data_IF_397810662171
#
_entry.id   IF_397810662171
#
_cell.length_a   1.000
_cell.length_b   1.000
_cell.length_c   1.000
_cell.angle_alpha   90.00
_cell.angle_beta   90.00
_cell.angle_gamma   90.00
#
_symmetry.space_group_name_H-M   'P 1'
#
loop_
_entity.id
_entity.type
_entity.pdbx_description
1 polymer ?
#
# COMPACT_ATOMS: atom_id res chain seq x y z
N UNK A 1 -34.29 50.32 -86.90
CA UNK A 1 -32.85 49.28 -86.69
C UNK A 1 -33.15 49.04 -84.83
N UNK A 2 -33.24 47.19 -85.23
CA UNK A 2 -33.58 46.37 -84.03
C UNK A 2 -32.13 46.48 -83.10
N UNK A 3 -31.81 46.92 -81.99
CA UNK A 3 -31.14 46.27 -81.81
C UNK A 3 -30.28 44.95 -81.59
N UNK A 4 -29.16 44.14 -81.84
CA UNK A 4 -28.73 42.75 -81.21
C UNK A 4 -28.23 42.75 -79.75
N UNK A 5 -29.07 41.68 -79.65
CA UNK A 5 -29.01 41.58 -78.00
C UNK A 5 -28.70 40.38 -78.02
N UNK A 6 -26.89 40.05 -78.02
CA UNK A 6 -26.09 38.97 -77.65
C UNK A 6 -26.99 37.67 -76.17
N UNK A 7 -27.04 37.01 -76.51
CA UNK A 7 -27.20 35.75 -75.22
C UNK A 7 -27.84 34.07 -75.69
N UNK A 8 -27.87 33.37 -74.57
CA UNK A 8 -28.86 32.07 -75.03
C UNK A 8 -30.39 32.38 -75.34
N UNK A 9 -30.64 31.76 -76.67
CA UNK A 9 -31.81 32.28 -77.03
C UNK A 9 -32.46 30.73 -77.30
N UNK A 10 -32.35 29.73 -76.88
CA UNK A 10 -33.13 28.39 -76.44
C UNK A 10 -33.36 28.64 -74.82
N UNK A 11 -35.27 28.40 -75.07
CA UNK A 11 -36.05 28.11 -73.72
C UNK A 11 -35.74 27.23 -72.76
N UNK A 12 -34.87 25.95 -73.22
CA UNK A 12 -34.60 24.80 -72.49
C UNK A 12 -32.97 24.60 -71.86
N UNK A 13 -32.13 26.12 -72.05
CA UNK A 13 -31.61 26.28 -71.69
C UNK A 13 -31.82 26.95 -69.75
N UNK A 14 -30.53 26.75 -69.32
CA UNK A 14 -31.00 27.05 -68.08
C UNK A 14 -30.24 29.07 -67.50
N UNK A 15 -29.75 29.06 -68.04
CA UNK A 15 -28.93 30.92 -69.19
C UNK A 15 -29.91 31.15 -69.86
N UNK A 16 -31.03 31.03 -70.64
CA UNK A 16 -31.93 31.59 -71.27
C UNK A 16 -32.10 33.26 -70.85
N UNK A 17 -32.14 33.78 -71.79
CA UNK A 17 -32.06 34.95 -72.14
C UNK A 17 -33.69 35.43 -72.96
N UNK A 18 -34.54 35.61 -72.23
CA UNK A 18 -36.26 36.54 -73.30
C UNK A 18 -35.59 37.50 -74.51
N UNK A 19 -34.59 38.63 -73.73
CA UNK A 19 -34.85 39.93 -74.13
C UNK A 19 -33.22 39.61 -75.65
N UNK A 20 -32.66 38.03 -75.97
CA UNK A 20 -31.64 38.08 -77.09
C UNK A 20 -32.31 37.57 -77.69
N UNK A 21 -32.00 38.23 -78.80
CA UNK A 21 -32.59 38.15 -80.72
C UNK A 21 -31.26 37.38 -81.32
N UNK A 22 -30.22 37.50 -80.79
CA UNK A 22 -28.73 36.23 -81.73
C UNK A 22 -28.24 35.65 -80.42
N UNK A 23 -28.33 34.16 -81.20
CA UNK A 23 -27.58 33.24 -79.94
C UNK A 23 -26.33 33.81 -80.46
N UNK A 24 -25.62 33.75 -78.95
CA UNK A 24 -23.98 34.11 -78.87
C UNK A 24 -23.30 32.36 -78.67
N UNK A 25 -23.68 30.99 -78.29
CA UNK A 25 -23.31 30.33 -78.36
C UNK A 25 -23.37 30.03 -76.82
N UNK A 26 -23.26 30.30 -75.89
CA UNK A 26 -23.07 30.35 -74.97
C UNK A 26 -24.43 29.79 -73.77
N UNK A 27 -25.16 29.24 -74.46
CA UNK A 27 -26.56 28.32 -73.71
C UNK A 27 -25.90 26.95 -72.82
N UNK A 28 -26.50 26.85 -71.39
CA UNK A 28 -25.59 26.21 -70.42
C UNK A 28 -26.93 25.22 -70.63
N UNK A 29 -26.73 23.56 -70.36
CA UNK A 29 -28.26 22.78 -70.25
C UNK A 29 -28.06 22.48 -68.84
N UNK A 30 -29.21 22.23 -68.30
CA UNK A 30 -29.52 21.34 -67.37
C UNK A 30 -28.53 20.03 -67.18
N UNK A 31 -27.49 19.24 -66.43
CA UNK A 31 -26.89 18.35 -66.23
C UNK A 31 -27.32 17.91 -64.94
N UNK A 32 -28.29 17.14 -64.72
CA UNK A 32 -28.41 16.47 -63.67
C UNK A 32 -27.92 15.80 -62.92
N UNK A 33 -27.39 15.79 -61.59
CA UNK A 33 -26.44 14.93 -60.78
C UNK A 33 -25.99 15.42 -59.44
N UNK A 34 -25.09 14.55 -58.77
CA UNK A 34 -24.53 15.14 -57.31
C UNK A 34 -23.51 16.37 -57.30
N UNK A 35 -24.25 17.61 -57.24
CA UNK A 35 -23.19 18.90 -57.55
C UNK A 35 -22.49 18.75 -56.07
N UNK A 36 -21.68 18.11 -54.74
CA UNK A 36 -21.46 18.23 -53.65
C UNK A 36 -19.70 17.58 -54.01
N UNK A 37 -19.07 17.62 -53.81
CA UNK A 37 -17.51 17.75 -53.94
C UNK A 37 -17.26 16.65 -52.89
N UNK A 38 -17.55 16.59 -51.81
CA UNK A 38 -17.36 15.59 -50.85
C UNK A 38 -18.70 14.49 -50.67
N UNK A 39 -19.35 14.22 -51.88
CA UNK A 39 -20.21 12.95 -51.95
C UNK A 39 -19.32 12.21 -52.94
N UNK A 40 -19.61 10.66 -52.51
CA UNK A 40 -18.94 9.78 -53.08
C UNK A 40 -19.44 9.29 -54.41
N UNK A 41 -20.53 9.83 -55.02
CA UNK A 41 -21.03 9.90 -55.89
C UNK A 41 -20.95 11.42 -56.81
N UNK A 42 -20.20 12.26 -56.29
CA UNK A 42 -19.98 13.68 -57.33
C UNK A 42 -20.18 13.37 -58.70
N UNK A 43 -20.28 14.34 -59.08
CA UNK A 43 -20.18 14.62 -60.84
C UNK A 43 -20.07 16.08 -61.33
N UNK A 44 -18.44 15.60 -61.58
CA UNK A 44 -17.90 16.92 -61.90
C UNK A 44 -18.66 17.96 -62.96
N UNK A 45 -19.30 17.38 -63.68
CA UNK A 45 -19.98 17.68 -65.08
C UNK A 45 -21.75 18.04 -64.62
N UNK A 46 -21.87 17.44 -63.67
CA UNK A 46 -23.38 18.13 -62.70
C UNK A 46 -23.66 19.30 -62.97
N UNK A 47 -24.46 20.65 -63.16
CA UNK A 47 -24.59 22.12 -62.91
C UNK A 47 -26.04 22.26 -62.09
N UNK A 48 -26.89 20.90 -62.02
CA UNK A 48 -28.42 20.85 -61.28
C UNK A 48 -28.07 19.93 -60.36
N UNK A 49 -28.47 20.04 -58.84
CA UNK A 49 -28.45 19.11 -57.73
C UNK A 49 -29.38 18.15 -58.04
N UNK A 50 -29.46 16.88 -57.79
CA UNK A 50 -30.49 16.35 -58.02
C UNK A 50 -31.11 15.63 -56.65
N UNK A 51 -30.49 16.08 -55.78
CA UNK A 51 -30.79 15.49 -54.46
C UNK A 51 -30.15 13.87 -54.08
N UNK A 52 -29.16 13.18 -55.09
CA UNK A 52 -28.97 12.29 -54.71
C UNK A 52 -27.82 11.67 -54.33
N UNK A 53 -26.86 12.91 -53.52
CA UNK A 53 -25.84 12.94 -53.32
C UNK A 53 -25.90 11.89 -52.39
N UNK A 54 -24.54 11.05 -52.00
CA UNK A 54 -24.35 10.05 -51.10
C UNK A 54 -23.21 11.14 -50.14
N UNK A 55 -23.51 10.80 -49.18
CA UNK A 55 -22.17 11.52 -47.68
C UNK A 55 -22.23 10.65 -46.63
N UNK A 56 -22.83 9.44 -46.48
CA UNK A 56 -22.82 8.43 -45.44
C UNK A 56 -22.00 7.46 -45.90
N UNK A 57 -20.39 7.91 -45.32
CA UNK A 57 -19.15 6.71 -45.26
C UNK A 57 -19.29 5.60 -43.69
N UNK A 58 -18.83 4.55 -44.54
CA UNK A 58 -18.49 3.15 -43.71
C UNK A 58 -18.84 2.06 -44.43
N UNK A 59 -18.29 1.21 -43.83
CA UNK A 59 -18.03 -0.50 -44.25
C UNK A 59 -19.66 -0.75 -44.55
N UNK A 60 -19.92 -1.31 -45.61
CA UNK A 60 -20.98 -2.20 -46.30
C UNK A 60 -20.86 -3.54 -46.31
N UNK A 61 -19.75 -4.42 -45.88
CA UNK A 61 -19.84 -5.47 -45.70
C UNK A 61 -20.89 -5.90 -44.64
N UNK A 62 -21.92 -6.93 -45.14
CA UNK A 62 -22.77 -7.14 -43.48
C UNK A 62 -21.95 -8.32 -43.08
N UNK A 63 -20.71 -8.96 -43.51
CA UNK A 63 -19.85 -9.61 -42.38
C UNK A 63 -18.77 -8.67 -41.49
N UNK A 64 -19.10 -7.69 -41.95
CA UNK A 64 -17.72 -6.85 -40.88
C UNK A 64 -18.33 -6.38 -39.26
N UNK A 65 -17.61 -6.67 -38.50
CA UNK A 65 -18.06 -6.44 -37.20
C UNK A 65 -18.61 -4.77 -36.86
N UNK A 66 -18.24 -4.21 -38.44
CA UNK A 66 -18.21 -2.29 -37.93
C UNK A 66 -19.52 -2.34 -39.18
N UNK A 67 -20.14 -2.95 -39.58
CA UNK A 67 -20.83 -2.72 -40.99
C UNK A 67 -22.10 -1.60 -40.21
N UNK A 68 -22.28 -1.03 -41.04
CA UNK A 68 -23.33 0.09 -40.83
C UNK A 68 -24.12 0.21 -42.65
N UNK A 69 -25.32 -0.33 -41.94
CA UNK A 69 -26.40 -0.79 -43.21
C UNK A 69 -26.75 0.91 -43.49
N UNK A 70 -26.37 2.28 -42.94
CA UNK A 70 -26.97 3.65 -43.09
C UNK A 70 -25.98 4.00 -43.90
N UNK A 71 -24.75 3.15 -44.46
CA UNK A 71 -23.59 3.92 -45.64
C UNK A 71 -23.80 3.58 -46.89
N UNK A 72 -24.19 5.20 -47.33
CA UNK A 72 -24.41 5.32 -48.97
C UNK A 72 -23.53 5.19 -49.73
N UNK A 73 -21.96 5.35 -48.92
CA UNK A 73 -20.63 5.53 -49.67
C UNK A 73 -20.02 4.35 -49.35
N UNK A 74 -19.56 3.09 -49.30
CA UNK A 74 -18.60 2.55 -49.33
C UNK A 74 -17.15 2.64 -49.01
N UNK A 75 -16.53 2.57 -47.83
CA UNK A 75 -15.27 2.34 -47.40
C UNK A 75 -15.15 1.36 -46.77
N UNK A 76 -14.75 0.33 -47.61
CA UNK A 76 -14.19 -1.23 -47.39
C UNK A 76 -13.26 -1.26 -46.74
N UNK A 77 -12.47 -0.03 -46.80
CA UNK A 77 -10.98 0.09 -46.24
C UNK A 77 -10.92 -0.02 -44.72
N UNK A 78 -12.11 0.18 -44.17
CA UNK A 78 -12.54 0.82 -42.99
C UNK A 78 -13.14 -1.13 -42.40
N UNK A 79 -13.70 -1.46 -43.17
CA UNK A 79 -14.00 -2.37 -42.38
C UNK A 79 -13.25 -3.46 -41.47
N UNK A 80 -13.81 -3.78 -40.52
CA UNK A 80 -12.88 -4.91 -39.59
C UNK A 80 -14.03 -6.25 -39.20
N UNK A 81 -12.90 -6.90 -38.62
CA UNK A 81 -14.07 -8.34 -38.92
C UNK A 81 -13.15 -8.99 -38.11
N UNK A 82 -14.22 -9.71 -37.31
CA UNK A 82 -14.10 -10.73 -36.41
C UNK A 82 -12.75 -11.66 -36.61
N UNK A 83 -11.91 -12.08 -35.60
CA UNK A 83 -10.51 -12.77 -35.86
C UNK A 83 -11.14 -14.50 -36.50
N UNK A 84 -10.95 -14.20 -37.76
CA UNK A 84 -11.15 -15.21 -38.51
C UNK A 84 -10.43 -16.73 -37.88
N UNK A 85 -11.05 -17.51 -36.97
CA UNK A 85 -10.52 -18.63 -36.46
C UNK A 85 -10.35 -18.65 -34.65
N UNK A 86 -10.68 -17.80 -34.64
CA UNK A 86 -11.22 -17.62 -33.05
C UNK A 86 -12.02 -19.01 -32.84
N UNK A 87 -11.27 -20.26 -32.11
CA UNK A 87 -12.47 -21.13 -31.34
C UNK A 87 -12.16 -20.90 -30.04
N UNK A 88 -13.27 -20.16 -29.37
CA UNK A 88 -12.95 -19.85 -27.95
C UNK A 88 -11.81 -20.79 -27.03
N UNK A 89 -10.88 -21.00 -26.69
CA UNK A 89 -9.78 -21.57 -26.27
C UNK A 89 -9.84 -21.86 -24.89
N UNK A 90 -9.98 -23.12 -24.64
CA UNK A 90 -10.52 -23.81 -23.29
C UNK A 90 -9.46 -23.02 -22.37
N UNK A 91 -10.49 -22.53 -21.16
CA UNK A 91 -9.86 -22.14 -19.13
C UNK A 91 -8.94 -23.07 -18.85
N UNK A 92 -7.28 -22.74 -18.97
CA UNK A 92 -6.39 -23.72 -18.39
C UNK A 92 -5.47 -23.15 -17.20
N UNK A 93 -4.58 -23.75 -16.91
CA UNK A 93 -3.56 -23.30 -15.74
C UNK A 93 -4.21 -22.62 -14.48
N UNK A 94 -5.40 -23.10 -14.02
CA UNK A 94 -6.19 -22.58 -12.80
C UNK A 94 -5.33 -23.40 -11.39
N UNK A 95 -4.80 -22.29 -11.10
CA UNK A 95 -4.34 -22.73 -9.26
C UNK A 95 -4.68 -21.33 -9.10
N UNK A 96 -4.17 -21.74 -7.40
CA UNK A 96 -4.35 -20.66 -6.20
C UNK A 96 -3.16 -20.62 -5.65
N UNK A 97 -2.21 -19.07 -5.39
CA UNK A 97 -1.25 -18.93 -4.86
C UNK A 97 -1.37 -17.76 -4.06
N UNK A 98 -0.01 -17.45 -3.39
CA UNK A 98 0.17 -15.91 -1.70
C UNK A 98 -1.94 -16.58 -1.11
N UNK A 99 -1.71 -17.80 -0.55
CA UNK A 99 -2.86 -17.92 -0.15
C UNK A 99 -1.93 -17.76 1.76
N UNK A 100 -2.86 -16.80 2.63
CA UNK A 100 -3.15 -16.81 3.62
C UNK A 100 -4.12 -16.33 3.84
N UNK A 101 -4.17 -15.82 5.79
CA UNK A 101 -5.32 -15.95 6.28
C UNK A 101 -6.40 -15.18 5.77
N UNK A 102 -5.99 -13.93 5.04
CA UNK A 102 -7.53 -13.32 4.75
C UNK A 102 -7.13 -12.94 2.94
N UNK A 103 -6.40 -13.65 2.40
CA UNK A 103 -6.70 -13.43 0.93
C UNK A 103 -5.59 -14.54 0.15
N UNK A 104 -5.84 -15.36 -1.18
CA UNK A 104 -5.59 -15.85 -2.06
C UNK A 104 -5.37 -14.80 -3.77
N UNK A 105 -4.59 -15.50 -4.30
CA UNK A 105 -4.34 -15.28 -5.97
C UNK A 105 -4.82 -16.36 -6.57
N UNK A 106 -6.04 -16.16 -7.54
CA UNK A 106 -6.15 -16.93 -8.80
C UNK A 106 -5.00 -16.98 -9.21
N UNK A 107 -4.76 -17.73 -10.25
CA UNK A 107 -4.02 -18.20 -11.04
C UNK A 107 -4.58 -18.76 -12.56
N UNK A 108 -4.32 -18.27 -13.64
CA UNK A 108 -4.95 -18.60 -14.77
C UNK A 108 -4.12 -18.51 -16.16
N UNK A 109 -3.92 -19.50 -17.26
CA UNK A 109 -3.26 -19.07 -18.40
C UNK A 109 -3.72 -17.71 -19.03
N UNK A 110 -2.76 -16.99 -20.10
CA UNK A 110 -3.35 -16.22 -20.66
C UNK A 110 -3.87 -16.75 -22.07
N UNK A 111 -5.07 -16.58 -22.36
CA UNK A 111 -6.21 -17.08 -23.37
C UNK A 111 -6.32 -16.45 -24.32
N UNK A 112 -5.48 -15.13 -24.76
CA UNK A 112 -5.50 -14.89 -25.90
C UNK A 112 -4.46 -15.98 -27.11
N UNK A 113 -5.15 -15.87 -28.21
CA UNK A 113 -4.35 -16.79 -28.91
C UNK A 113 -4.15 -15.81 -30.24
N UNK A 114 -2.68 -16.24 -31.44
CA UNK A 114 -1.95 -15.24 -31.97
C UNK A 114 -1.79 -16.52 -32.97
N UNK A 115 -1.97 -15.57 -34.56
CA UNK A 115 -1.26 -16.53 -35.50
C UNK A 115 -0.10 -17.05 -35.38
N UNK A 116 0.64 -17.17 -36.50
CA UNK A 116 1.98 -17.23 -36.68
C UNK A 116 3.22 -16.29 -37.25
N UNK A 117 2.08 -15.46 -37.74
CA UNK A 117 1.97 -13.56 -38.38
C UNK A 117 2.22 -13.08 -36.85
N UNK A 118 1.76 -13.25 -36.11
CA UNK A 118 1.33 -12.73 -34.54
C UNK A 118 0.39 -11.69 -34.53
N UNK A 119 -0.66 -11.85 -35.23
CA UNK A 119 -2.12 -11.29 -35.37
C UNK A 119 -3.00 -11.79 -34.46
N UNK A 120 -3.66 -10.98 -33.64
CA UNK A 120 -4.19 -12.02 -32.30
C UNK A 120 -5.80 -12.99 -32.90
N UNK A 121 -6.00 -13.95 -32.98
CA UNK A 121 -6.96 -14.58 -33.20
C UNK A 121 -8.30 -14.52 -32.53
N UNK A 122 -7.74 -14.61 -31.38
CA UNK A 122 -9.08 -14.61 -30.27
C UNK A 122 -8.33 -13.76 -29.18
N UNK A 123 -9.63 -12.33 -28.75
CA UNK A 123 -8.90 -11.47 -27.86
C UNK A 123 -10.23 -11.84 -26.37
N UNK A 124 -9.21 -11.92 -25.28
CA UNK A 124 -10.34 -12.28 -24.02
C UNK A 124 -10.66 -10.79 -23.32
N UNK A 125 -11.93 -10.55 -23.66
CA UNK A 125 -12.56 -9.26 -23.49
C UNK A 125 -12.90 -9.10 -22.32
N UNK A 126 -13.59 -10.36 -21.40
CA UNK A 126 -13.89 -10.28 -19.79
C UNK A 126 -13.76 -11.75 -19.27
N UNK A 127 -12.37 -11.74 -18.47
CA UNK A 127 -12.54 -12.70 -16.95
C UNK A 127 -13.48 -12.46 -15.90
N UNK A 128 -14.06 -13.67 -15.07
CA UNK A 128 -15.00 -13.68 -14.56
C UNK A 128 -14.84 -14.79 -13.13
N UNK A 129 -14.26 -14.15 -12.03
CA UNK A 129 -14.10 -15.40 -11.15
C UNK A 129 -15.17 -15.16 -9.87
N UNK A 130 -15.76 -16.59 -9.58
CA UNK A 130 -16.77 -16.50 -8.46
C UNK A 130 -16.05 -17.66 -7.62
N UNK A 131 -16.30 -17.18 -6.67
CA UNK A 131 -15.46 -17.90 -5.23
C UNK A 131 -16.67 -17.68 -4.05
N UNK A 132 -16.76 -18.94 -3.19
CA UNK A 132 -17.59 -19.05 -2.00
C UNK A 132 -16.60 -19.98 -0.97
N UNK A 133 -17.27 -19.46 0.09
CA UNK A 133 -16.82 -21.03 1.27
C UNK A 133 -17.62 -22.23 1.13
N UNK A 134 -16.73 -22.89 1.41
CA UNK A 134 -17.43 -24.56 0.76
C UNK A 134 -18.51 -25.21 1.55
N UNK A 135 -19.68 -25.52 1.07
CA UNK A 135 -21.45 -25.35 1.60
C UNK A 135 -21.89 -24.74 2.14
N UNK A 136 -21.61 -23.28 1.51
CA UNK A 136 -22.38 -22.04 1.37
C UNK A 136 -23.12 -22.08 0.38
N UNK A 137 -24.05 -21.17 0.04
CA UNK A 137 -25.07 -20.88 -0.95
C UNK A 137 -24.26 -19.18 -2.02
N UNK A 138 -23.87 -18.35 -1.10
CA UNK A 138 -23.69 -16.78 -1.67
C UNK A 138 -22.00 -17.23 -2.18
N UNK A 139 -22.24 -16.72 -3.84
CA UNK A 139 -21.12 -16.36 -4.58
C UNK A 139 -20.41 -14.76 -4.44
N UNK A 140 -19.19 -14.83 -3.98
CA UNK A 140 -18.59 -13.76 -3.53
C UNK A 140 -18.01 -13.71 -5.56
N UNK A 141 -17.69 -12.41 -6.31
CA UNK A 141 -17.21 -12.31 -7.69
C UNK A 141 -15.82 -11.28 -7.55
N UNK A 142 -15.66 -11.96 -8.76
CA UNK A 142 -14.22 -10.85 -9.38
C UNK A 142 -14.62 -10.62 -10.74
N UNK A 143 -14.53 -9.49 -10.78
CA UNK A 143 -14.44 -9.08 -12.79
C UNK A 143 -12.89 -8.57 -12.95
N UNK A 144 -12.32 -8.93 -14.28
CA UNK A 144 -11.52 -8.36 -15.31
C UNK A 144 -11.94 -7.98 -16.41
N UNK A 145 -11.61 -7.12 -16.63
CA UNK A 145 -12.35 -6.63 -18.32
C UNK A 145 -13.72 -6.10 -18.00
N UNK A 146 -14.53 -6.13 -18.80
CA UNK A 146 -16.02 -5.80 -18.96
C UNK A 146 -16.16 -6.26 -20.76
N UNK A 147 -17.21 -7.05 -20.70
CA UNK A 147 -18.03 -8.03 -21.77
C UNK A 147 -18.57 -6.87 -23.06
N UNK A 148 -17.72 -5.95 -23.32
CA UNK A 148 -18.06 -4.92 -23.97
C UNK A 148 -18.11 -5.07 -25.64
N UNK A 149 -17.69 -6.08 -25.82
CA UNK A 149 -17.20 -6.39 -27.36
C UNK A 149 -16.32 -5.79 -28.27
N UNK A 150 -16.71 -6.12 -29.78
CA UNK A 150 -16.12 -5.12 -30.12
C UNK A 150 -17.24 -3.09 -30.22
N UNK A 151 -15.91 -2.22 -30.14
CA UNK A 151 -16.69 -0.98 -30.41
C UNK A 151 -16.89 -0.20 -31.75
N UNK A 152 -17.63 0.95 -31.92
CA UNK A 152 -17.57 1.47 -33.50
C UNK A 152 -16.35 1.20 -34.40
N UNK A 153 -15.54 1.14 -33.72
CA UNK A 153 -14.43 1.30 -34.57
C UNK A 153 -13.27 -0.08 -34.65
N UNK A 154 -14.55 -1.24 -34.26
CA UNK A 154 -13.79 -2.44 -34.56
C UNK A 154 -12.91 -3.21 -33.37
N UNK A 155 -12.41 -2.24 -32.49
CA UNK A 155 -11.30 -2.37 -31.44
C UNK A 155 -12.35 -3.07 -30.48
N UNK A 156 -12.00 -4.32 -29.90
CA UNK A 156 -12.13 -4.93 -28.76
C UNK A 156 -11.18 -4.65 -27.51
N UNK A 157 -10.94 -4.78 -26.23
CA UNK A 157 -10.89 -4.83 -25.09
C UNK A 157 -10.13 -6.03 -24.66
N UNK A 158 -8.92 -5.87 -24.97
CA UNK A 158 -8.44 -7.06 -24.63
C UNK A 158 -7.21 -7.21 -23.08
N UNK A 159 -7.50 -8.19 -22.34
CA UNK A 159 -6.87 -8.30 -21.18
C UNK A 159 -6.23 -9.86 -21.57
N UNK A 160 -4.82 -9.05 -20.88
CA UNK A 160 -3.60 -10.05 -20.68
C UNK A 160 -3.25 -10.27 -19.46
N UNK A 161 -4.16 -10.07 -18.63
CA UNK A 161 -4.09 -10.80 -16.89
C UNK A 161 -4.44 -12.26 -16.56
N UNK A 162 -3.30 -12.66 -15.93
CA UNK A 162 -2.68 -14.44 -15.86
C UNK A 162 -3.58 -15.00 -14.29
N UNK A 163 -3.86 -13.75 -13.53
CA UNK A 163 -3.66 -13.74 -12.24
C UNK A 163 -5.33 -12.27 -11.87
N UNK A 164 -5.78 -12.52 -10.00
CA UNK A 164 -6.41 -11.90 -9.81
C UNK A 164 -6.83 -12.59 -7.74
N UNK A 165 -6.39 -11.23 -7.41
CA UNK A 165 -6.29 -11.59 -6.07
C UNK A 165 -7.62 -11.42 -5.51
N UNK A 166 -7.91 -11.85 -4.23
CA UNK A 166 -9.13 -12.06 -3.60
C UNK A 166 -8.52 -11.75 -2.28
N UNK A 167 -9.71 -10.45 -1.39
CA UNK A 167 -9.17 -10.22 0.03
C UNK A 167 -10.14 -10.32 0.86
N UNK A 168 -10.05 -10.11 2.24
CA UNK A 168 -11.14 -10.19 3.19
C UNK A 168 -11.92 -12.03 3.17
N UNK A 169 -11.06 -12.63 2.98
CA UNK A 169 -11.39 -14.16 3.05
C UNK A 169 -11.74 -14.51 4.94
N UNK A 170 -12.40 -15.43 4.67
CA UNK A 170 -11.86 -16.20 6.15
C UNK A 170 -11.08 -16.98 6.61
N UNK A 171 -10.20 -16.62 7.83
CA UNK A 171 -9.14 -17.54 8.47
C UNK A 171 -9.32 -19.27 8.30
N UNK A 172 -8.72 -19.78 8.31
CA UNK A 172 -8.78 -21.58 8.21
C UNK A 172 -10.03 -22.09 7.39
N UNK A 173 -10.27 -21.29 6.38
CA UNK A 173 -11.36 -22.14 5.98
C UNK A 173 -11.70 -22.14 4.02
N UNK A 174 -11.95 -23.16 3.77
CA UNK A 174 -11.93 -23.83 2.46
C UNK A 174 -12.47 -22.88 1.79
N UNK A 175 -11.82 -22.89 0.37
CA UNK A 175 -12.94 -22.08 -0.68
C UNK A 175 -12.92 -23.07 -1.74
N UNK A 176 -14.14 -22.89 -2.37
CA UNK A 176 -14.23 -23.49 -4.03
C UNK A 176 -14.66 -22.48 -4.88
N UNK A 177 -14.23 -22.44 -6.40
CA UNK A 177 -14.28 -21.15 -7.35
C UNK A 177 -14.38 -21.66 -8.66
N UNK A 178 -14.70 -20.83 -9.30
CA UNK A 178 -14.77 -21.47 -10.77
C UNK A 178 -14.88 -20.23 -11.45
N UNK A 179 -14.45 -20.20 -12.70
CA UNK A 179 -14.11 -19.20 -13.93
C UNK A 179 -15.24 -19.43 -15.51
N UNK A 180 -15.18 -18.23 -16.00
CA UNK A 180 -15.10 -18.02 -16.90
C UNK A 180 -14.88 -17.05 -18.06
N UNK A 181 -14.74 -17.25 -19.15
CA UNK A 181 -14.35 -16.67 -20.16
C UNK A 181 -15.13 -15.82 -21.15
N UNK A 182 -15.52 -14.20 -21.57
CA UNK A 182 -16.17 -13.93 -22.86
C UNK A 182 -14.61 -13.95 -24.00
N UNK A 183 -15.24 -13.62 -24.87
CA UNK A 183 -14.23 -13.41 -26.05
C UNK A 183 -14.89 -12.21 -27.07
N UNK A 184 -13.70 -11.57 -27.61
CA UNK A 184 -14.15 -10.29 -28.07
C UNK A 184 -15.62 -11.21 -29.45
N UNK A 185 -16.63 -10.79 -29.77
CA UNK A 185 -17.95 -10.87 -30.71
C UNK A 185 -18.39 -12.25 -30.43
N UNK A 186 -17.97 -12.64 -29.31
CA UNK A 186 -18.47 -14.42 -28.78
C UNK A 186 -18.95 -14.35 -27.20
N UNK A 187 -20.45 -15.34 -26.84
CA UNK A 187 -20.55 -15.52 -26.36
C UNK A 187 -19.91 -15.96 -24.60
N UNK A 188 -19.96 -15.96 -23.82
CA UNK A 188 -19.53 -16.72 -22.47
C UNK A 188 -18.86 -17.93 -22.50
N UNK A 189 -17.75 -18.64 -22.01
CA UNK A 189 -17.83 -19.74 -22.47
C UNK A 189 -18.81 -20.94 -20.77
N UNK A 190 -18.68 -21.82 -20.62
CA UNK A 190 -18.96 -22.26 -19.56
C UNK A 190 -17.95 -22.22 -17.96
N UNK A 191 -18.66 -22.41 -16.96
CA UNK A 191 -17.85 -21.76 -15.74
C UNK A 191 -16.94 -23.20 -15.87
N UNK A 192 -16.17 -23.06 -15.70
CA UNK A 192 -14.79 -23.84 -15.25
C UNK A 192 -14.10 -24.01 -13.78
N UNK A 193 -14.66 -24.87 -12.98
CA UNK A 193 -14.13 -25.28 -11.72
C UNK A 193 -12.27 -25.58 -11.35
N UNK A 194 -11.89 -24.17 -10.41
CA UNK A 194 -10.39 -24.69 -10.10
C UNK A 194 -10.73 -25.46 -8.39
N UNK A 195 -9.42 -25.71 -8.51
CA UNK A 195 -9.02 -26.36 -7.21
C UNK A 195 -9.41 -25.85 -6.18
N UNK A 196 -9.88 -26.33 -4.91
CA UNK A 196 -10.43 -26.28 -3.68
C UNK A 196 -9.03 -25.58 -2.90
N UNK A 197 -8.70 -24.56 -2.19
CA UNK A 197 -8.29 -23.93 -1.93
C UNK A 197 -8.49 -23.56 -0.10
N UNK A 198 -7.12 -24.05 1.09
CA UNK A 198 -7.95 -23.24 2.32
C UNK A 198 -7.02 -21.74 2.60
N UNK A 199 -7.39 -21.29 3.40
CA UNK A 199 -6.75 -20.09 3.61
C UNK A 199 -5.97 -20.51 4.90
N UNK A 200 -5.05 -19.87 5.24
CA UNK A 200 -3.90 -20.10 6.31
C UNK A 200 -4.94 -19.77 7.98
N UNK A 201 -4.32 -20.45 8.94
CA UNK A 201 -4.88 -19.86 10.31
C UNK A 201 -4.60 -18.12 10.50
N UNK A 202 -5.58 -17.36 11.26
CA UNK A 202 -5.27 -16.18 11.52
C UNK A 202 -3.96 -16.33 12.44
N UNK A 203 -3.31 -15.56 12.00
CA UNK A 203 -1.95 -14.99 12.60
C UNK A 203 -1.79 -14.06 14.26
N UNK A 204 -1.98 -15.11 14.97
CA UNK A 204 -1.93 -14.87 16.41
C UNK A 204 -1.18 -13.38 16.74
N UNK A 205 -1.93 -12.55 17.45
CA UNK A 205 -1.51 -11.54 18.17
C UNK A 205 -0.78 -11.92 19.75
N UNK A 206 0.59 -10.93 19.97
CA UNK A 206 0.82 -10.81 21.77
C UNK A 206 -0.01 -10.76 22.34
N UNK A 207 -0.05 -11.27 23.95
CA UNK A 207 -0.48 -10.89 24.82
C UNK A 207 -0.04 -10.38 25.59
N UNK A 208 -0.57 -9.47 26.86
CA UNK A 208 -0.12 -8.92 28.18
C UNK A 208 1.51 -8.46 27.60
N UNK A 209 1.26 -7.60 26.71
CA UNK A 209 1.98 -6.50 25.69
C UNK A 209 2.39 -5.43 27.25
N UNK A 210 3.49 -5.11 27.82
CA UNK A 210 3.64 -4.74 29.12
C UNK A 210 5.30 -3.80 28.80
N UNK A 211 6.09 -2.92 29.71
CA UNK A 211 7.02 -2.30 29.92
C UNK A 211 7.39 -2.23 30.65
N UNK A 212 9.03 -2.22 31.04
CA UNK A 212 9.03 -1.87 32.29
C UNK A 212 10.69 -0.79 32.34
N UNK A 213 10.50 0.07 32.98
CA UNK A 213 12.04 0.33 32.62
C UNK A 213 12.82 0.46 33.84
N UNK A 214 14.39 -0.01 32.95
CA UNK A 214 15.20 -1.06 33.67
C UNK A 214 16.03 0.36 34.22
N UNK A 215 16.19 1.78 33.68
CA UNK A 215 16.77 3.07 34.08
C UNK A 215 16.21 4.26 33.37
N UNK A 216 16.93 5.24 33.82
CA UNK A 216 16.13 6.31 32.87
C UNK A 216 16.44 6.43 31.70
N UNK A 217 17.16 5.63 30.84
CA UNK A 217 17.36 5.54 29.22
C UNK A 217 17.27 4.19 28.72
N UNK A 218 16.92 3.61 29.53
CA UNK A 218 16.84 1.67 28.71
C UNK A 218 15.11 1.52 29.35
N UNK A 219 14.28 0.84 28.47
CA UNK A 219 13.22 -0.15 29.06
C UNK A 219 13.20 -1.21 28.30
N UNK A 220 12.56 -2.43 29.13
CA UNK A 220 12.31 -3.67 28.62
C UNK A 220 11.06 -3.93 28.07
N UNK A 221 10.51 -4.64 27.10
CA UNK A 221 9.42 -4.61 26.85
C UNK A 221 8.98 -5.68 26.75
N UNK A 222 8.06 -6.56 27.29
CA UNK A 222 8.04 -7.80 27.39
C UNK A 222 6.23 -8.62 26.81
N UNK A 223 6.16 -9.46 26.65
CA UNK A 223 4.58 -10.24 25.83
C UNK A 223 4.71 -11.96 26.30
N UNK A 224 3.59 -11.96 26.12
CA UNK A 224 2.77 -13.50 26.01
C UNK A 224 2.50 -14.26 24.86
N UNK A 225 2.88 -15.02 24.67
CA UNK A 225 1.87 -15.54 23.33
C UNK A 225 1.18 -16.81 23.72
N UNK A 226 0.16 -17.21 22.59
CA UNK A 226 -0.70 -17.85 22.39
C UNK A 226 -0.59 -19.10 21.46
N UNK A 227 0.37 -18.96 20.71
CA UNK A 227 0.49 -19.92 19.31
C UNK A 227 2.52 -19.16 18.89
N UNK A 228 2.84 -20.14 18.09
CA UNK A 228 4.26 -19.40 17.10
C UNK A 228 3.70 -18.51 15.86
N UNK A 229 4.60 -17.83 16.12
CA UNK A 229 4.76 -16.85 14.92
C UNK A 229 6.13 -16.66 14.16
N UNK A 230 6.19 -15.55 13.22
CA UNK A 230 7.55 -15.43 12.92
C UNK A 230 8.49 -14.24 13.58
N UNK A 231 7.88 -12.77 14.51
CA UNK A 231 8.26 -12.25 14.65
C UNK A 231 7.45 -11.27 15.27
N UNK A 232 7.61 -10.37 16.22
CA UNK A 232 6.85 -9.26 16.71
C UNK A 232 7.57 -8.34 16.65
N UNK A 233 7.20 -6.79 15.78
CA UNK A 233 7.15 -5.57 15.67
C UNK A 233 6.62 -5.17 16.52
N UNK A 234 7.39 -4.08 17.64
CA UNK A 234 7.69 -3.32 18.84
C UNK A 234 7.31 -2.07 17.88
N UNK A 235 6.74 -1.08 17.97
CA UNK A 235 6.88 0.76 17.44
C UNK A 235 6.40 0.99 18.99
N UNK A 236 7.17 2.52 19.29
CA UNK A 236 6.96 3.43 20.39
C UNK A 236 7.19 4.87 19.75
N UNK A 237 6.88 5.80 20.61
CA UNK A 237 7.07 7.53 20.21
C UNK A 237 7.05 7.51 21.44
N UNK A 238 7.66 9.28 21.59
CA UNK A 238 6.99 9.58 22.77
C UNK A 238 5.15 10.33 22.16
N UNK A 239 4.94 10.43 23.73
CA UNK A 239 3.37 10.31 23.90
C UNK A 239 2.72 12.04 23.63
N UNK A 240 3.51 12.49 22.37
CA UNK A 240 2.93 13.83 21.90
C UNK A 240 2.10 13.91 20.53
N UNK A 241 1.33 14.81 20.41
CA UNK A 241 0.82 14.92 18.99
C UNK A 241 2.23 14.97 18.09
N UNK A 242 1.87 14.24 17.05
CA UNK A 242 2.87 14.30 15.65
C UNK A 242 4.33 13.29 16.01
N UNK A 243 4.63 13.09 17.30
CA UNK A 243 5.63 12.65 17.18
C UNK A 243 6.15 11.45 16.28
N UNK A 244 6.83 10.66 15.82
CA UNK A 244 7.62 9.77 14.71
C UNK A 244 7.35 8.47 15.44
N UNK A 245 7.05 7.38 14.69
CA UNK A 245 7.38 6.25 15.46
C UNK A 245 8.51 5.62 15.33
N UNK A 246 9.32 4.82 16.30
CA UNK A 246 10.56 4.12 16.12
C UNK A 246 10.16 2.84 16.58
N UNK A 247 11.28 2.08 15.99
CA UNK A 247 11.15 0.39 16.21
C UNK A 247 12.28 0.18 17.36
N UNK A 248 11.33 -1.00 18.03
CA UNK A 248 12.23 -1.58 19.52
C UNK A 248 12.50 -2.82 18.84
N UNK A 249 13.75 -3.02 18.33
CA UNK A 249 14.46 -4.38 17.66
C UNK A 249 14.30 -4.34 15.83
N UNK A 250 14.48 -2.77 15.40
CA UNK A 250 14.47 -3.10 14.12
C UNK A 250 13.47 -3.53 13.24
N UNK A 251 13.92 -4.67 12.16
CA UNK A 251 12.78 -5.34 11.71
C UNK A 251 11.95 -5.89 12.27
N UNK A 252 12.23 -6.65 13.35
CA UNK A 252 11.26 -7.35 14.18
C UNK A 252 11.73 -7.92 15.33
N UNK A 253 11.41 -8.29 16.40
CA UNK A 253 12.25 -9.70 17.25
C UNK A 253 11.30 -10.96 17.23
N UNK A 254 12.82 -11.83 16.83
CA UNK A 254 11.99 -13.65 16.36
C UNK A 254 11.35 -14.37 17.74
N UNK A 255 10.62 -15.30 17.07
CA UNK A 255 10.00 -16.32 18.00
C UNK A 255 11.49 -17.23 18.05
N UNK A 256 11.67 -17.50 19.27
CA UNK A 256 10.54 -17.43 21.05
C UNK A 256 10.83 -16.65 21.71
N UNK A 257 11.58 -15.49 21.19
CA UNK A 257 12.19 -14.48 22.21
C UNK A 257 11.04 -13.40 22.93
N UNK A 258 10.48 -13.58 23.86
CA UNK A 258 9.24 -12.88 24.55
C UNK A 258 9.58 -11.44 25.54
N UNK A 259 10.41 -11.14 24.94
CA UNK A 259 10.91 -10.00 25.19
C UNK A 259 12.10 -9.00 24.64
N UNK A 260 12.03 -7.66 24.81
CA UNK A 260 12.65 -7.12 24.31
C UNK A 260 13.26 -5.56 24.55
N UNK A 261 14.71 -5.54 25.15
CA UNK A 261 15.07 -4.04 25.43
C UNK A 261 15.20 -2.65 24.50
N UNK A 262 15.14 -1.92 24.56
CA UNK A 262 15.36 -0.56 23.99
C UNK A 262 16.29 0.28 24.75
N UNK A 263 17.19 0.96 24.23
CA UNK A 263 18.08 2.34 24.60
C UNK A 263 17.81 3.01 24.02
N UNK A 264 18.30 4.54 24.40
CA UNK A 264 18.71 5.53 23.99
C UNK A 264 16.93 6.33 24.22
N UNK A 265 16.32 6.21 25.11
CA UNK A 265 15.30 6.79 25.45
C UNK A 265 15.70 7.79 26.75
N UNK A 266 14.67 9.25 26.64
CA UNK A 266 14.93 10.16 27.06
C UNK A 266 14.41 10.25 28.51
N UNK A 267 15.45 10.69 29.56
CA UNK A 267 14.63 10.52 31.09
C UNK A 267 13.40 11.48 31.33
N UNK A 268 12.75 11.20 32.23
CA UNK A 268 11.50 12.06 32.29
C UNK A 268 10.52 12.31 31.24
N UNK A 269 10.70 11.27 30.20
CA UNK A 269 9.54 11.63 28.93
C UNK A 269 8.73 10.21 29.22
N UNK A 270 7.55 10.19 28.64
CA UNK A 270 6.36 9.89 29.03
C UNK A 270 6.67 9.67 27.19
N UNK A 271 6.36 7.85 26.84
CA UNK A 271 6.53 7.44 25.58
C UNK A 271 5.24 6.64 25.55
N UNK A 272 4.55 5.98 24.47
CA UNK A 272 3.10 5.16 24.55
C UNK A 272 3.99 3.88 23.27
N UNK A 273 3.92 2.70 23.14
CA UNK A 273 3.86 2.03 22.11
C UNK A 273 3.10 0.78 21.56
N UNK A 274 3.06 0.06 20.98
CA UNK A 274 2.73 -1.03 20.48
C UNK A 274 3.21 -2.23 19.54
N UNK A 275 2.64 -3.45 20.18
CA UNK A 275 3.42 -4.47 18.99
C UNK A 275 2.24 -5.02 18.47
N UNK A 276 2.67 -5.92 17.11
CA UNK A 276 2.19 -6.51 16.12
C UNK A 276 2.82 -7.83 15.62
N UNK A 277 2.61 -8.85 15.93
CA UNK A 277 2.99 -10.42 14.85
C UNK A 277 3.12 -10.60 13.56
N UNK A 278 4.18 -11.18 13.30
CA UNK A 278 3.92 -11.10 11.95
C UNK A 278 4.05 -13.06 11.45
N UNK A 279 3.76 -13.49 10.86
CA UNK A 279 3.89 -14.94 10.89
C UNK A 279 4.18 -15.36 9.10
N UNK A 280 4.61 -14.51 8.45
CA UNK A 280 5.81 -14.84 7.47
C UNK A 280 6.76 -14.63 7.66
N UNK A 281 8.27 -14.89 7.78
CA UNK A 281 9.63 -14.26 8.19
C UNK A 281 9.80 -13.07 7.25
N UNK A 282 9.58 -12.99 6.16
CA UNK A 282 9.98 -11.67 5.23
C UNK A 282 8.71 -11.04 5.39
N UNK A 283 8.00 -10.97 6.36
CA UNK A 283 7.09 -9.35 6.51
C UNK A 283 5.65 -10.05 5.94
N UNK A 284 5.53 -8.80 5.13
CA UNK A 284 4.10 -8.61 4.48
C UNK A 284 2.71 -8.53 5.15
N UNK A 285 2.07 -9.02 4.17
CA UNK A 285 0.13 -9.04 4.92
C UNK A 285 0.23 -10.45 5.60
N UNK A 286 0.42 -11.41 6.18
CA UNK A 286 0.47 -12.20 6.97
C UNK A 286 1.13 -11.81 8.28
N UNK A 287 0.08 -11.43 9.03
CA UNK A 287 0.44 -10.59 10.33
C UNK A 287 -1.19 -10.56 11.26
N UNK A 288 -0.99 -10.59 12.19
CA UNK A 288 -2.30 -10.24 13.18
C UNK A 288 -3.31 -8.98 12.93
N UNK A 289 -4.34 -9.00 12.75
CA UNK A 289 -5.21 -8.50 12.47
C UNK A 289 -5.14 -6.91 12.69
N UNK A 290 -4.86 -6.41 13.69
CA UNK A 290 -4.62 -5.08 14.76
C UNK A 290 -3.31 -5.11 15.23
N UNK A 291 -2.91 -4.13 15.89
CA UNK A 291 -1.75 -3.75 16.47
C UNK A 291 -2.45 -3.78 17.91
N UNK A 292 -1.36 -4.24 19.18
CA UNK A 292 -2.06 -4.43 20.76
C UNK A 292 -2.93 -3.14 21.05
N UNK A 293 -3.72 -3.07 22.14
CA UNK A 293 -3.69 -1.89 22.80
C UNK A 293 -2.37 -1.13 22.93
N UNK A 294 -2.42 0.28 23.10
CA UNK A 294 -1.41 1.46 23.38
C UNK A 294 -1.05 0.50 24.46
N UNK A 295 0.13 1.02 25.21
CA UNK A 295 0.67 1.26 26.65
C UNK A 295 1.49 2.15 26.61
N UNK A 296 0.85 2.94 28.15
CA UNK A 296 1.43 4.43 28.04
C UNK A 296 2.73 3.81 29.34
N UNK A 297 3.80 4.52 29.22
CA UNK A 297 4.60 5.09 30.45
C UNK A 297 5.40 6.20 30.44
N UNK A 298 6.18 6.58 31.72
CA UNK A 298 6.95 7.91 31.69
C UNK A 298 8.50 7.28 32.06
N UNK A 299 9.65 7.54 30.72
CA UNK A 299 10.97 7.02 31.91
C UNK A 299 11.17 8.06 32.89
N UNK A 300 12.24 7.07 34.20
CA UNK A 300 12.02 7.53 35.21
C UNK A 300 13.32 8.75 34.62
N UNK A 301 13.04 9.81 35.82
CA UNK A 301 13.57 11.40 35.44
C UNK A 301 15.22 11.30 35.64
N UNK A 302 15.95 12.22 34.78
CA UNK A 302 17.71 11.72 34.99
C UNK A 302 17.85 12.23 36.33
N UNK A 303 18.19 11.38 37.34
CA UNK A 303 19.20 12.05 38.66
C UNK A 303 18.64 12.98 39.38
N UNK A 304 17.63 12.99 39.90
CA UNK A 304 16.90 13.52 41.29
C UNK A 304 16.71 11.95 41.87
N UNK A 305 17.54 11.05 42.32
CA UNK A 305 17.13 10.02 42.72
C UNK A 305 17.01 10.57 44.25
N UNK A 306 16.01 11.36 44.47
CA UNK A 306 15.30 10.93 45.91
C UNK A 306 14.77 9.26 45.83
N UNK A 307 15.51 8.65 46.44
CA UNK A 307 15.09 7.30 46.61
C UNK A 307 13.66 7.36 48.00
N UNK A 308 12.65 7.73 47.02
CA UNK A 308 11.58 7.23 48.26
C UNK A 308 11.45 6.09 48.54
N UNK A 309 12.20 5.54 49.86
CA UNK A 309 11.96 4.15 50.41
C UNK A 309 13.80 3.60 51.09
N UNK A 310 14.16 4.25 50.86
CA UNK A 310 15.93 3.87 51.00
C UNK A 310 16.19 3.63 52.93
N UNK A 311 15.10 4.42 53.17
CA UNK A 311 15.36 4.66 54.45
C UNK A 311 16.61 5.64 54.86
N UNK A 312 17.33 6.04 53.84
CA UNK A 312 18.22 7.00 54.11
C UNK A 312 17.82 8.72 54.08
N UNK A 313 18.05 8.91 54.93
CA UNK A 313 17.56 10.60 55.54
C UNK A 313 18.88 10.94 55.62
N UNK A 314 18.76 12.94 55.24
CA UNK A 314 19.64 13.66 55.78
C UNK A 314 21.06 13.55 54.96
N UNK A 315 20.80 13.04 53.85
CA UNK A 315 21.96 13.10 52.83
C UNK A 315 22.98 14.02 52.67
N UNK A 316 23.94 14.60 53.34
CA UNK A 316 24.73 15.74 52.89
C UNK A 316 26.28 15.45 52.74
N UNK A 317 26.79 16.41 51.91
CA UNK A 317 27.87 16.28 51.59
C UNK A 317 28.92 17.68 51.37
N UNK A 318 29.80 17.92 52.31
CA UNK A 318 30.22 18.97 52.31
C UNK A 318 31.76 19.26 52.50
N UNK A 319 32.15 20.30 51.77
CA UNK A 319 31.96 21.26 50.99
C UNK A 319 32.31 20.68 49.68
N UNK A 320 30.89 21.05 49.07
CA UNK A 320 30.83 20.76 47.31
C UNK A 320 30.22 21.63 46.75
N UNK A 321 31.36 22.48 45.72
CA UNK A 321 32.62 21.72 45.65
C UNK A 321 33.74 21.75 46.52
N UNK A 322 34.78 20.79 46.41
CA UNK A 322 36.08 20.33 47.66
C UNK A 322 36.82 20.83 47.01
N UNK A 323 38.17 21.34 47.36
CA UNK A 323 39.87 21.07 46.66
C UNK A 323 40.28 19.70 47.04
N UNK A 324 39.85 19.28 48.41
CA UNK A 324 40.45 17.81 48.32
C UNK A 324 39.78 16.42 49.37
N UNK A 325 38.84 17.18 50.12
CA UNK A 325 38.03 16.33 51.07
C UNK A 325 36.72 17.02 51.24
N UNK A 326 36.13 15.75 51.47
CA UNK A 326 34.25 15.60 51.59
C UNK A 326 34.23 15.25 52.67
N UNK A 327 33.42 15.91 53.23
CA UNK A 327 32.67 15.45 54.40
C UNK A 327 31.07 14.38 54.32
N UNK A 328 30.96 13.15 54.03
CA UNK A 328 29.86 12.73 54.20
C UNK A 328 28.67 12.53 54.97
N UNK A 329 27.60 12.68 55.26
CA UNK A 329 27.09 12.75 56.36
C UNK A 329 25.27 11.94 56.02
N UNK A 330 24.72 11.13 56.59
CA UNK A 330 23.82 10.55 56.32
C UNK A 330 23.20 9.59 57.67
N UNK A 331 21.90 9.61 57.85
CA UNK A 331 20.74 8.67 58.63
C UNK A 331 20.48 8.08 58.01
N UNK A 332 20.44 6.21 58.45
CA UNK A 332 19.54 5.22 58.24
C UNK A 332 18.57 5.07 59.22
N UNK A 333 17.11 5.18 59.08
CA UNK A 333 16.27 4.87 59.53
C UNK A 333 15.77 3.31 60.04
N UNK A 334 16.61 2.39 59.27
CA UNK A 334 16.07 0.87 59.66
C UNK A 334 17.50 0.41 59.75
N UNK A 335 17.22 -0.61 60.13
CA UNK A 335 18.49 -1.94 59.80
C UNK A 335 18.87 -2.21 59.18
N UNK A 336 19.87 -1.76 58.22
CA UNK A 336 20.08 -2.32 56.62
C UNK A 336 21.57 -2.69 56.16
N UNK A 337 22.38 -3.14 55.46
CA UNK A 337 23.33 -3.81 55.27
C UNK A 337 23.49 -2.37 53.96
N UNK A 338 24.57 -1.43 53.94
CA UNK A 338 24.88 -0.33 52.97
C UNK A 338 26.90 -0.60 52.82
N UNK A 339 26.50 -0.18 51.46
CA UNK A 339 28.12 0.41 50.21
C UNK A 339 28.06 1.82 50.29
N UNK A 340 29.11 1.99 50.49
CA UNK A 340 28.64 3.93 50.47
C UNK A 340 30.22 3.94 49.81
N UNK A 341 30.06 4.35 48.54
CA UNK A 341 31.19 4.28 47.04
C UNK A 341 31.06 5.92 46.65
N UNK A 342 32.62 5.91 46.21
CA UNK A 342 32.48 7.07 45.34
C UNK A 342 32.97 6.56 44.13
N UNK A 343 32.46 7.17 43.16
CA UNK A 343 33.18 6.94 41.54
C UNK A 343 33.52 7.37 41.00
N UNK A 344 34.55 7.58 40.02
CA UNK A 344 34.85 8.25 38.88
C UNK A 344 33.94 8.35 37.81
N UNK A 345 33.89 9.32 36.89
CA UNK A 345 32.96 9.64 35.43
C UNK A 345 33.37 8.22 34.52
N UNK A 346 34.17 7.43 35.03
CA UNK A 346 34.23 5.54 33.97
C UNK A 346 34.02 4.90 34.87
N UNK A 347 33.01 4.74 35.91
CA UNK A 347 32.44 4.05 36.97
C UNK A 347 33.87 3.19 37.86
N UNK A 348 34.27 3.52 38.13
CA UNK A 348 35.97 2.95 38.86
C UNK A 348 35.57 4.02 40.24
N UNK A 349 35.71 2.88 41.58
CA UNK A 349 35.04 3.14 42.74
C UNK A 349 36.66 3.66 42.93
N UNK A 350 36.66 5.17 43.66
CA UNK A 350 38.37 5.57 44.10
C UNK A 350 37.95 5.79 45.71
N UNK A 351 36.39 5.13 46.78
CA UNK A 351 36.56 5.31 47.92
C UNK A 351 35.26 3.95 48.21
N UNK A 352 35.28 3.21 49.13
CA UNK A 352 34.08 1.79 49.42
C UNK A 352 34.16 1.60 51.09
N UNK A 353 33.23 1.43 51.17
CA UNK A 353 33.10 1.63 52.58
C UNK A 353 31.79 0.48 53.00
N UNK A 354 31.61 -0.58 53.68
CA UNK A 354 30.66 -1.49 53.61
C UNK A 354 30.13 -1.26 55.10
N UNK A 355 28.82 -1.39 55.10
CA UNK A 355 28.07 -1.18 56.51
C UNK A 355 27.36 -2.44 56.83
N UNK A 356 27.43 -3.29 57.97
CA UNK A 356 26.56 -4.54 57.41
C UNK A 356 26.11 -4.08 59.25
N UNK A 357 24.44 -4.24 58.68
CA UNK A 357 23.26 -4.40 60.07
C UNK A 357 23.50 -2.72 60.64
N UNK A 358 23.49 -1.69 59.44
CA UNK A 358 23.52 -0.50 60.28
C UNK A 358 22.59 0.16 59.98
N UNK A 359 22.39 1.36 61.39
CA UNK A 359 20.93 2.20 61.56
C UNK A 359 21.49 3.03 62.46
N UNK A 360 20.96 3.95 61.99
CA UNK A 360 21.70 5.47 62.58
C UNK A 360 22.31 6.38 61.69
N UNK A 361 23.01 7.62 62.19
CA UNK A 361 23.83 8.29 61.40
C UNK A 361 25.32 8.14 61.49
N UNK A 362 25.51 8.19 60.15
CA UNK A 362 26.65 7.94 59.62
C UNK A 362 27.42 9.26 59.04
N UNK A 363 28.48 9.43 59.91
CA UNK A 363 29.79 10.65 58.99
C UNK A 363 31.02 9.49 58.97
N UNK A 364 31.53 9.96 57.59
CA UNK A 364 32.89 10.14 57.69
C UNK A 364 33.60 11.37 56.64
N UNK A 365 34.57 11.72 57.16
CA UNK A 365 35.64 12.32 55.93
C UNK A 365 36.35 11.26 54.90
N UNK A 366 36.04 11.54 53.82
CA UNK A 366 37.16 11.59 52.42
C UNK A 366 37.64 12.42 51.89
N UNK A 367 38.89 11.66 51.61
CA UNK A 367 40.34 12.68 50.84
C UNK A 367 40.27 12.26 49.77
N UNK A 368 40.21 13.02 48.74
CA UNK A 368 40.01 12.24 47.22
C UNK A 368 41.49 13.46 46.97
N UNK A 369 42.26 14.20 47.29
CA UNK A 369 43.47 14.57 47.44
C UNK A 369 44.30 14.24 46.44
N UNK A 370 44.30 13.02 46.39
CA UNK A 370 45.36 12.01 45.25
C UNK A 370 44.69 12.02 43.74
N UNK A 371 43.60 11.70 43.54
CA UNK A 371 43.05 11.93 42.41
C UNK A 371 42.74 13.20 41.52
N UNK A 372 42.52 13.06 40.29
CA UNK A 372 42.32 13.83 39.47
C UNK A 372 41.10 14.87 39.75
N UNK A 373 40.91 16.20 39.57
CA UNK A 373 39.95 17.35 39.69
C UNK A 373 39.02 17.14 38.25
N UNK A 374 37.79 17.03 38.88
CA UNK A 374 36.48 16.56 38.21
C UNK A 374 35.27 16.21 38.90
N UNK A 375 34.49 15.36 37.93
CA UNK A 375 33.63 14.54 38.72
C UNK A 375 33.17 13.54 38.93
N UNK A 376 32.68 13.96 40.66
CA UNK A 376 32.61 11.92 41.18
C UNK A 376 31.27 11.79 41.22
N UNK A 377 30.97 10.89 41.79
CA UNK A 377 29.49 10.10 42.46
C UNK A 377 29.72 9.62 43.42
N UNK A 378 28.93 10.15 44.75
CA UNK A 378 28.51 9.17 45.22
C UNK A 378 27.55 8.34 45.60
N UNK A 379 27.56 7.32 45.59
CA UNK A 379 26.89 6.12 45.66
C UNK A 379 26.79 5.34 47.14
N UNK A 380 25.05 5.50 47.20
CA UNK A 380 24.89 4.59 48.55
C UNK A 380 24.13 3.37 48.57
N UNK A 381 24.44 2.00 48.51
CA UNK A 381 23.43 0.97 47.85
C UNK A 381 23.33 0.32 49.30
N UNK A 382 22.07 0.07 49.36
CA UNK A 382 20.78 -0.07 50.37
C UNK A 382 20.43 -1.31 49.82
N UNK A 383 19.86 -2.14 50.81
CA UNK A 383 18.59 -3.32 50.31
C UNK A 383 17.67 -2.86 49.55
N UNK A 384 17.22 -1.79 48.97
CA UNK A 384 15.66 -1.24 48.70
C UNK A 384 16.26 -0.42 47.80
N UNK A 385 17.72 -0.08 47.57
CA UNK A 385 18.02 0.61 45.77
C UNK A 385 18.85 1.20 46.09
N UNK A 386 19.65 2.42 45.52
CA UNK A 386 20.77 3.37 45.33
C UNK A 386 20.31 4.66 45.48
N UNK A 387 21.26 5.55 46.51
CA UNK A 387 21.60 6.69 46.55
C UNK A 387 22.49 7.79 45.81
N UNK A 388 22.48 8.20 44.95
CA UNK A 388 23.42 9.39 44.27
C UNK A 388 23.60 10.56 44.75
N UNK A 389 24.99 10.92 44.74
CA UNK A 389 24.83 12.14 44.52
C UNK A 389 26.79 12.99 44.09
N UNK A 390 25.89 13.88 43.25
CA UNK A 390 27.51 14.61 42.44
C UNK A 390 28.31 15.10 43.23
N UNK A 391 29.68 14.93 43.00
CA UNK A 391 30.44 15.98 43.68
C UNK A 391 31.42 16.13 42.69
N UNK A 392 32.06 17.63 43.64
CA UNK A 392 32.97 18.53 42.62
C UNK A 392 34.67 19.15 43.13
N UNK A 393 35.49 18.05 42.50
CA UNK A 393 36.49 17.78 42.92
C UNK A 393 37.17 19.17 42.33
N UNK A 394 37.77 20.50 42.98
CA UNK A 394 38.35 21.39 42.32
C UNK A 394 40.30 21.65 42.55
#
# INVERSE_FOLDING_TARGET
CIPIIYGCTDSTALNYYAAANTNNGTCVYAVYGCTNPLACNYDSTANVDDGSCNTVYGCTDPTATNYNASATCPDNSTCTYAPVGCSAPAITGLSVSDIIHDRATFNFNNMNTYDASGNQLCRVDQLRIKYREVGTSAWSQKNIGSPTGYNASGVCNSTQRTDKPAFNLTPSTTYEWQMKAWYCGQGPTAWVVGPNFTTADACPNVTNFAVTSLNNVKANFTWDTIASYSFVRIKLRVDTNNATWTNAGGMGVSYPALSKQKSGLSAGVSYRAQARTWCNPQGGAYKAASWTPLIFWTQPGGARLEAENTAINNLEVYPNPSRDIFNVSFVSDEVQNLEVSIINVVGEAVYTANLDQFVGQFTKEVSLATYPKGVYFLEITTDKGVVNKKLILQ
#
